data_IF_711042527898
#
_entry.id   IF_711042527898
#
_cell.length_a   1.000
_cell.length_b   1.000
_cell.length_c   1.000
_cell.angle_alpha   90.00
_cell.angle_beta   90.00
_cell.angle_gamma   90.00
#
_symmetry.space_group_name_H-M   'P 1'
#
loop_
_entity.id
_entity.type
_entity.pdbx_description
1 polymer ?
#
# COMPACT_ATOMS: atom_id res chain seq x y z
N UNK A 1 -2.61 0.29 -2.63
CA UNK A 1 -3.04 -1.02 -2.42
C UNK A 1 -3.54 -1.36 -3.83
N UNK A 2 -3.34 -2.11 -4.87
CA UNK A 2 -3.58 -2.46 -6.08
C UNK A 2 -4.74 -3.23 -6.18
N UNK A 3 -5.48 -2.85 -6.86
CA UNK A 3 -6.92 -3.59 -7.91
C UNK A 3 -6.32 -4.20 -8.46
N UNK A 4 -7.01 -5.48 -8.45
CA UNK A 4 -6.66 -6.40 -9.44
C UNK A 4 -7.78 -6.59 -10.85
N UNK A 5 -7.54 -6.35 -12.55
CA UNK A 5 -8.46 -6.31 -13.09
C UNK A 5 -7.99 -7.74 -14.75
N UNK A 6 -9.34 -8.37 -14.84
CA UNK A 6 -8.88 -8.84 -15.74
C UNK A 6 -9.97 -8.06 -17.52
N UNK A 7 -9.68 -8.79 -18.19
CA UNK A 7 -10.50 -8.37 -19.95
C UNK A 7 -12.57 -8.57 -19.14
N UNK A 8 -12.85 -8.71 -18.59
CA UNK A 8 -13.77 -8.97 -18.03
C UNK A 8 -14.47 -7.76 -16.97
N UNK A 9 -13.53 -7.05 -16.02
CA UNK A 9 -14.18 -6.35 -15.04
C UNK A 9 -12.94 -6.28 -14.43
N UNK A 10 -13.11 -5.60 -12.76
CA UNK A 10 -12.65 -6.23 -11.76
C UNK A 10 -12.98 -7.17 -11.13
N UNK A 11 -11.65 -7.57 -10.78
CA UNK A 11 -12.04 -9.29 -10.11
C UNK A 11 -12.24 -8.96 -8.22
N UNK A 12 -12.63 -8.13 -7.86
CA UNK A 12 -12.69 -7.18 -6.76
C UNK A 12 -11.69 -8.41 -5.91
N UNK A 13 -10.31 -8.55 -6.48
CA UNK A 13 -8.95 -8.95 -5.46
C UNK A 13 -8.58 -7.35 -5.58
N UNK A 14 -7.77 -7.26 -3.99
CA UNK A 14 -6.60 -6.40 -4.21
C UNK A 14 -5.89 -6.67 -3.45
N UNK A 15 -4.74 -6.39 -3.80
CA UNK A 15 -2.79 -6.53 -3.10
C UNK A 15 -2.77 -5.54 -2.49
N UNK A 16 -1.57 -5.69 -1.82
CA UNK A 16 -0.68 -4.97 -1.16
C UNK A 16 0.29 -5.40 -0.61
N UNK A 17 1.67 -4.42 -0.59
CA UNK A 17 2.56 -4.79 0.59
C UNK A 17 2.36 -4.84 2.01
N UNK A 18 2.22 -5.47 3.00
CA UNK A 18 1.95 -5.52 4.19
C UNK A 18 3.09 -5.05 4.88
N UNK A 19 4.27 -5.72 4.32
CA UNK A 19 5.96 -5.19 4.91
C UNK A 19 6.69 -5.07 3.72
N UNK A 20 7.65 -4.11 3.75
CA UNK A 20 8.67 -3.95 3.16
C UNK A 20 10.26 -3.67 3.39
N UNK A 21 11.21 -4.35 3.17
CA UNK A 21 12.32 -5.11 3.74
C UNK A 21 12.81 -3.51 3.79
N UNK A 22 14.00 -3.07 4.76
CA UNK A 22 14.61 -2.17 4.94
C UNK A 22 14.38 -0.99 4.52
N UNK A 23 12.88 -0.33 5.19
CA UNK A 23 12.20 0.33 4.72
C UNK A 23 11.25 0.79 6.54
N UNK A 24 11.91 1.91 7.49
CA UNK A 24 11.22 2.50 8.63
C UNK A 24 9.43 3.05 7.66
N UNK A 25 8.85 2.53 8.83
CA UNK A 25 7.63 2.41 8.75
C UNK A 25 6.65 3.55 9.40
N UNK A 26 5.67 4.01 9.55
CA UNK A 26 4.95 5.34 9.88
C UNK A 26 4.91 4.99 11.69
N UNK A 27 5.13 4.01 11.85
CA UNK A 27 5.47 3.49 13.41
C UNK A 27 6.96 3.46 13.89
N UNK A 28 7.73 3.86 12.91
CA UNK A 28 9.32 3.91 13.29
C UNK A 28 10.04 2.30 13.44
N UNK A 29 9.13 0.94 13.16
CA UNK A 29 9.69 0.18 12.96
C UNK A 29 10.29 -0.23 11.55
N UNK A 30 11.53 -1.41 12.02
CA UNK A 30 12.09 -1.61 10.72
C UNK A 30 11.97 -2.83 10.84
N UNK A 31 11.70 -3.76 9.42
CA UNK A 31 11.78 -5.29 9.13
C UNK A 31 12.92 -5.53 8.00
N UNK A 32 13.82 -6.95 8.40
CA UNK A 32 14.56 -7.41 7.44
C UNK A 32 13.89 -8.61 6.59
N UNK A 33 14.59 -8.86 5.51
CA UNK A 33 13.55 -9.66 4.64
C UNK A 33 13.65 -11.08 5.19
N UNK A 34 14.38 -11.26 6.45
CA UNK A 34 14.10 -12.47 7.24
C UNK A 34 13.01 -12.21 8.56
N UNK A 35 12.71 -11.16 8.46
CA UNK A 35 12.16 -11.12 9.73
C UNK A 35 10.34 -11.14 9.06
N UNK A 36 10.54 -10.46 7.90
CA UNK A 36 9.43 -10.34 6.91
C UNK A 36 8.82 -11.82 6.55
N UNK A 37 9.94 -12.42 6.37
CA UNK A 37 9.34 -14.10 5.58
C UNK A 37 8.85 -14.65 7.52
N UNK A 38 9.20 -14.58 8.26
CA UNK A 38 8.99 -15.54 9.47
C UNK A 38 7.27 -14.71 9.67
N UNK A 39 7.19 -13.28 9.70
CA UNK A 39 5.49 -12.99 9.67
C UNK A 39 4.74 -13.28 8.82
N UNK A 40 5.40 -13.35 7.53
CA UNK A 40 4.42 -13.88 6.03
C UNK A 40 3.93 -15.57 6.89
N UNK A 41 5.22 -16.12 7.17
CA UNK A 41 5.01 -17.63 7.22
C UNK A 41 4.05 -18.20 8.47
N UNK A 42 4.68 -17.01 9.76
CA UNK A 42 3.22 -17.11 10.70
C UNK A 42 1.94 -17.31 10.31
N UNK A 43 1.97 -16.29 9.43
CA UNK A 43 0.81 -16.09 8.99
C UNK A 43 -0.34 -17.30 8.55
N UNK A 44 0.58 -17.44 7.51
CA UNK A 44 -0.08 -18.82 6.65
C UNK A 44 -0.42 -19.54 8.07
N UNK A 45 0.47 -20.43 8.60
CA UNK A 45 0.52 -21.11 9.81
C UNK A 45 -0.55 -20.83 10.68
N UNK A 46 -1.01 -20.12 11.32
CA UNK A 46 -1.96 -19.28 12.12
C UNK A 46 -3.50 -19.16 10.93
N UNK A 47 -3.63 -19.32 10.18
CA UNK A 47 -4.74 -19.99 9.00
C UNK A 47 -5.09 -18.47 8.21
N UNK A 48 -4.66 -17.40 8.23
CA UNK A 48 -5.05 -15.98 7.37
C UNK A 48 -6.11 -15.60 8.11
N UNK A 49 -6.31 -15.11 9.30
CA UNK A 49 -7.03 -14.67 9.97
C UNK A 49 -6.97 -12.48 9.31
N UNK A 50 -8.14 -12.05 9.31
CA UNK A 50 -8.70 -11.18 8.60
C UNK A 50 -9.55 -10.11 9.34
N UNK A 51 -9.57 -9.27 10.03
CA UNK A 51 -10.08 -8.33 10.74
C UNK A 51 -10.31 -7.05 9.63
N UNK A 52 -10.87 -6.07 10.07
CA UNK A 52 -10.67 -4.68 10.07
C UNK A 52 -10.73 -3.87 10.98
N UNK A 53 -10.12 -2.88 10.85
CA UNK A 53 -9.64 -1.63 11.51
C UNK A 53 -9.08 -2.35 13.45
N UNK A 54 -8.13 -3.59 12.90
CA UNK A 54 -8.21 -4.19 14.74
C UNK A 54 -9.06 -3.84 15.52
N UNK A 55 -9.79 -4.55 14.78
CA UNK A 55 -11.15 -4.57 16.02
C UNK A 55 -11.36 -6.24 16.21
N UNK A 56 -10.42 -6.99 15.71
CA UNK A 56 -11.09 -8.20 16.29
C UNK A 56 -12.24 -8.97 16.16
N UNK A 57 -12.97 -8.78 15.01
CA UNK A 57 -13.68 -8.90 14.35
C UNK A 57 -13.52 -9.54 13.28
N UNK A 58 -13.60 -10.91 13.36
CA UNK A 58 -13.19 -11.94 11.91
C UNK A 58 -14.55 -11.29 10.72
N UNK A 59 -13.76 -11.49 9.70
CA UNK A 59 -14.33 -10.75 9.06
C UNK A 59 -13.67 -12.10 7.80
N UNK A 60 -13.43 -13.00 7.74
CA UNK A 60 -13.41 -14.22 7.19
C UNK A 60 -14.60 -14.52 6.69
N UNK A 61 -14.89 -14.87 5.42
CA UNK A 61 -15.87 -15.31 4.70
C UNK A 61 -16.64 -14.16 3.52
N UNK A 62 -16.18 -12.38 4.15
CA UNK A 62 -16.61 -11.01 3.47
C UNK A 62 -15.20 -11.17 2.89
N UNK A 63 -14.27 -11.49 3.62
CA UNK A 63 -12.46 -11.00 2.69
C UNK A 63 -12.13 -12.50 3.37
N UNK A 64 -11.51 -12.83 2.10
CA UNK A 64 -10.38 -13.99 1.80
C UNK A 64 -9.35 -13.85 1.03
N UNK A 65 -8.11 -14.48 1.88
CA UNK A 65 -6.89 -14.33 1.25
C UNK A 65 -6.93 -15.59 0.24
N UNK A 66 -6.40 -14.94 -1.18
CA UNK A 66 -6.56 -15.89 -2.16
C UNK A 66 -5.08 -15.73 -2.59
N UNK A 67 -4.19 -14.77 -2.03
CA UNK A 67 -2.31 -14.93 -2.34
C UNK A 67 -1.74 -14.24 -1.05
N UNK A 68 -0.46 -15.24 -1.08
CA UNK A 68 0.26 -14.58 0.23
C UNK A 68 1.29 -15.00 0.00
N UNK A 69 2.17 -14.11 -0.37
CA UNK A 69 3.50 -14.34 -0.95
C UNK A 69 4.78 -13.55 -0.76
N UNK A 70 6.31 -14.03 -0.41
CA UNK A 70 7.50 -12.80 -0.89
C UNK A 70 7.56 -12.73 -1.78
N UNK A 71 7.94 -11.59 -2.31
CA UNK A 71 8.19 -10.83 -3.29
C UNK A 71 9.98 -11.16 -4.32
N UNK A 72 9.26 -11.56 -5.25
CA UNK A 72 10.98 -12.43 -6.08
C UNK A 72 11.29 -11.59 -6.78
N UNK A 73 12.77 -11.61 -6.80
CA UNK A 73 13.61 -10.66 -8.12
C UNK A 73 13.08 -10.32 -9.50
N UNK A 74 12.76 -9.46 -9.39
CA UNK A 74 12.08 -8.84 -10.87
C UNK A 74 10.71 -8.78 -10.81
N UNK A 75 9.83 -8.92 -9.70
CA UNK A 75 8.35 -9.08 -9.93
C UNK A 75 8.22 -7.51 -10.89
N UNK A 76 7.17 -7.91 -11.41
CA UNK A 76 6.71 -6.37 -11.82
C UNK A 76 5.70 -6.01 -11.51
N UNK A 77 4.81 -6.52 -10.59
CA UNK A 77 3.74 -5.48 -9.65
C UNK A 77 4.32 -5.06 -8.30
N UNK A 78 5.01 -5.80 -7.76
CA UNK A 78 6.01 -5.28 -6.61
C UNK A 78 7.42 -5.51 -7.12
N UNK A 79 7.90 -4.32 -7.26
CA UNK A 79 9.30 -3.71 -7.13
C UNK A 79 10.43 -4.54 -6.29
N UNK A 80 9.70 -4.38 -4.79
CA UNK A 80 10.95 -4.27 -3.96
C UNK A 80 11.07 -6.23 -3.53
N UNK A 81 11.70 -6.50 -3.96
CA UNK A 81 12.49 -7.87 -3.20
C UNK A 81 12.28 -8.07 -1.98
N UNK A 82 11.84 -9.24 -1.57
CA UNK A 82 11.32 -10.07 -0.26
C UNK A 82 10.22 -9.07 0.65
N UNK A 83 9.68 -7.94 -0.16
CA UNK A 83 8.22 -7.41 0.47
C UNK A 83 7.40 -9.01 0.84
N UNK A 84 6.36 -8.65 1.92
CA UNK A 84 5.17 -9.58 2.01
C UNK A 84 3.88 -9.20 1.72
N UNK A 85 3.66 -9.48 0.41
CA UNK A 85 2.31 -9.36 -0.43
C UNK A 85 0.88 -10.00 0.32
N UNK A 86 0.11 -9.43 0.29
CA UNK A 86 -1.00 -10.48 0.27
C UNK A 86 -2.42 -9.77 -0.81
N UNK A 87 -2.75 -10.76 -1.58
CA UNK A 87 -3.93 -10.81 -1.99
C UNK A 87 -5.53 -11.18 -1.53
N UNK A 88 -6.38 -10.18 -1.27
CA UNK A 88 -7.84 -10.25 -0.48
C UNK A 88 -8.75 -10.53 -1.94
N UNK A 89 -9.35 -11.44 -1.74
CA UNK A 89 -10.98 -11.46 -2.79
C UNK A 89 -11.96 -10.74 -1.56
N UNK A 90 -12.57 -9.89 -2.14
CA UNK A 90 -13.75 -8.91 -1.34
C UNK A 90 -14.55 -9.97 -1.59
N UNK A 91 -15.57 -10.52 -0.89
CA UNK A 91 -16.86 -10.47 -1.11
C UNK A 91 -18.22 -9.88 -1.11
N UNK A 92 -17.97 -9.05 -0.08
CA UNK A 92 -18.74 -8.37 0.66
C UNK A 92 -18.94 -6.66 -0.28
N UNK A 93 -20.30 -6.40 -0.52
CA UNK A 93 -20.40 -5.26 -1.50
C UNK A 93 -19.75 -3.79 -0.85
N UNK A 94 -20.22 -3.66 0.25
CA UNK A 94 -20.18 -2.63 1.12
C UNK A 94 -18.67 -2.37 1.24
N UNK A 95 -17.91 -2.87 1.54
CA UNK A 95 -16.76 -3.61 1.84
C UNK A 95 -15.60 -3.33 1.07
N UNK A 96 -16.40 -3.68 -0.39
CA UNK A 96 -15.53 -3.33 -1.66
C UNK A 96 -15.81 -1.80 -2.09
N UNK A 97 -17.00 -0.93 -1.69
CA UNK A 97 -17.16 -0.31 -1.86
C UNK A 97 -16.16 1.13 -1.13
N UNK A 98 -16.45 0.61 0.34
CA UNK A 98 -14.99 1.66 0.99
C UNK A 98 -13.61 1.85 0.56
N UNK A 99 -13.06 0.32 -0.29
CA UNK A 99 -12.37 0.14 -0.88
C UNK A 99 -11.58 1.25 -2.32
N UNK A 100 -12.92 1.33 -2.82
CA UNK A 100 -13.42 2.27 -4.20
C UNK A 100 -13.28 3.24 -3.82
N UNK A 101 -13.73 3.98 -2.24
CA UNK A 101 -14.10 5.57 -2.20
C UNK A 101 -12.44 5.48 -1.55
N UNK A 102 -11.69 4.87 -1.16
CA UNK A 102 -10.47 4.82 -0.47
C UNK A 102 -10.19 5.05 1.32
N UNK A 103 -11.76 5.31 1.53
CA UNK A 103 -11.82 4.56 3.00
C UNK A 103 -11.03 3.49 3.59
N UNK A 104 -10.81 2.18 3.06
CA UNK A 104 -9.95 1.35 2.97
C UNK A 104 -8.96 1.12 2.00
N UNK A 105 -8.11 1.48 2.56
CA UNK A 105 -6.66 2.25 1.48
C UNK A 105 -5.09 1.48 1.19
N UNK A 106 -5.18 0.03 2.72
CA UNK A 106 -4.03 -0.29 3.03
C UNK A 106 -4.07 -1.55 3.90
N UNK A 107 -3.21 -2.43 3.96
CA UNK A 107 -3.15 -3.44 4.48
C UNK A 107 -2.48 -3.30 5.82
N UNK A 108 -2.70 -4.29 6.71
CA UNK A 108 -1.74 -3.96 8.41
C UNK A 108 -1.81 -5.37 8.97
N UNK A 109 -0.45 -5.62 9.23
CA UNK A 109 -0.54 -6.97 10.66
C UNK A 109 -0.54 -6.90 12.13
N UNK A 110 -1.50 -7.54 12.83
CA UNK A 110 -1.26 -7.65 14.00
C UNK A 110 -0.32 -9.11 14.35
N UNK A 111 0.83 -8.90 15.36
CA UNK A 111 1.54 -10.23 15.91
C UNK A 111 2.01 -9.78 17.48
N UNK A 112 1.84 -11.09 17.87
CA UNK A 112 2.75 -10.81 19.40
C UNK A 112 4.69 -10.68 18.62
N UNK A 113 5.11 -9.59 18.87
CA UNK A 113 6.60 -9.48 18.68
C UNK A 113 7.21 -9.26 20.05
N UNK A 114 8.89 -9.47 20.03
CA UNK A 114 10.02 -8.69 20.79
C UNK A 114 10.39 -7.68 20.07
N UNK A 115 10.59 -6.25 20.21
CA UNK A 115 11.15 -5.46 19.94
C UNK A 115 12.98 -5.64 20.72
N UNK A 116 13.84 -4.84 19.30
CA UNK A 116 15.21 -5.00 19.58
C UNK A 116 15.19 -3.34 18.78
N UNK A 117 15.59 -2.73 20.31
CA UNK A 117 15.86 -1.42 19.91
C UNK A 117 17.56 -1.18 19.13
N UNK A 118 17.40 -0.57 17.81
CA UNK A 118 18.38 -0.10 17.22
C UNK A 118 18.07 1.42 17.02
N UNK A 119 19.62 1.92 17.03
CA UNK A 119 19.40 3.50 16.09
C UNK A 119 20.16 3.07 14.74
N UNK A 120 18.84 3.18 13.93
CA UNK A 120 20.17 3.27 12.53
C UNK A 120 19.68 4.61 11.44
N UNK A 121 20.88 4.96 10.90
CA UNK A 121 20.93 5.84 10.08
C UNK A 121 19.93 6.09 8.84
N UNK A 122 18.81 6.39 8.75
CA UNK A 122 18.02 5.98 6.70
C UNK A 122 17.95 7.31 6.20
N UNK A 123 18.61 7.75 5.66
CA UNK A 123 17.92 8.64 4.06
C UNK A 123 16.30 8.60 3.64
N UNK A 124 16.20 9.37 4.51
CA UNK A 124 14.65 9.76 4.31
C UNK A 124 14.69 10.62 2.91
N UNK A 125 13.68 10.48 1.66
CA UNK A 125 14.00 11.85 0.68
C UNK A 125 12.74 12.72 1.04
N UNK A 126 13.18 13.62 1.20
CA UNK A 126 12.37 14.93 1.42
C UNK A 126 11.27 15.35 0.35
N UNK A 127 11.45 14.60 -1.01
CA UNK A 127 10.24 15.04 -1.82
C UNK A 127 10.46 13.87 -2.81
N UNK A 128 9.27 13.13 -3.13
CA UNK A 128 9.17 12.00 -3.93
C UNK A 128 8.16 12.09 -4.84
N UNK A 129 8.40 12.05 -6.44
CA UNK A 129 7.54 12.15 -7.38
C UNK A 129 7.20 10.83 -8.33
N UNK A 130 6.44 10.90 -9.26
CA UNK A 130 5.77 9.14 -9.66
C UNK A 130 4.75 9.69 -10.65
N UNK A 131 4.05 8.55 -11.07
CA UNK A 131 2.83 8.49 -12.02
C UNK A 131 1.90 7.65 -10.95
N UNK A 132 0.80 8.06 -11.05
CA UNK A 132 -0.51 7.53 -10.46
C UNK A 132 -0.87 6.31 -11.13
N UNK A 133 -1.07 5.44 -10.29
CA UNK A 133 -1.98 3.98 -10.79
C UNK A 133 -3.27 4.61 -11.80
N UNK A 134 -3.65 3.89 -12.85
CA UNK A 134 -5.06 4.61 -13.85
C UNK A 134 -5.71 4.77 -13.09
N UNK A 135 -6.78 5.49 -13.20
CA UNK A 135 -8.35 5.61 -12.77
C UNK A 135 -8.80 4.18 -13.25
N UNK A 136 -10.02 3.77 -12.31
CA UNK A 136 -11.34 3.11 -12.63
C UNK A 136 -12.02 2.98 -13.58
N UNK A 137 -12.25 4.51 -14.11
CA UNK A 137 -13.21 4.21 -14.60
C UNK A 137 -13.09 5.00 -16.29
N UNK A 138 -11.58 5.22 -16.87
CA UNK A 138 -11.75 5.78 -18.14
C UNK A 138 -9.66 5.00 -18.08
N UNK A 139 -8.97 4.85 -17.37
CA UNK A 139 -7.73 5.07 -16.96
C UNK A 139 -6.80 5.69 -17.19
N UNK A 140 -7.03 6.98 -17.06
CA UNK A 140 -6.49 8.54 -17.01
C UNK A 140 -5.37 8.25 -15.78
N UNK A 141 -3.83 9.20 -15.88
CA UNK A 141 -3.18 8.72 -14.89
C UNK A 141 -2.83 10.07 -14.21
N UNK A 142 -2.20 10.53 -13.21
CA UNK A 142 -0.98 11.67 -13.01
C UNK A 142 0.34 11.69 -12.68
N UNK A 143 0.97 12.59 -13.07
CA UNK A 143 2.22 12.87 -12.53
C UNK A 143 1.97 13.33 -10.83
N UNK A 144 2.51 12.57 -9.74
CA UNK A 144 2.28 13.39 -8.69
C UNK A 144 3.87 13.80 -7.89
N UNK A 145 3.73 14.80 -6.90
CA UNK A 145 4.58 15.32 -6.30
C UNK A 145 5.00 14.87 -4.81
N UNK A 146 5.50 14.61 -3.55
CA UNK A 146 4.93 14.64 -2.50
C UNK A 146 6.18 14.85 -1.65
N UNK A 147 6.03 15.39 -0.71
CA UNK A 147 6.86 15.68 0.12
C UNK A 147 6.81 15.29 1.75
N UNK A 148 7.79 14.93 2.24
CA UNK A 148 7.94 13.65 3.32
C UNK A 148 8.27 14.97 4.79
N UNK A 149 7.96 14.64 5.58
CA UNK A 149 9.30 14.76 7.02
C UNK A 149 9.97 13.76 7.60
N UNK A 150 10.99 14.66 8.29
CA UNK A 150 12.11 13.47 8.67
C UNK A 150 11.48 12.28 9.26
N UNK A 151 10.40 11.82 9.26
CA UNK A 151 9.89 10.49 9.65
C UNK A 151 9.27 9.64 8.45
N UNK A 152 9.61 10.46 7.11
CA UNK A 152 8.47 9.83 6.28
C UNK A 152 7.28 9.80 6.06
N UNK A 153 6.73 10.96 6.73
CA UNK A 153 5.32 11.32 6.80
C UNK A 153 4.68 12.11 5.59
N UNK A 154 3.95 11.93 5.21
CA UNK A 154 3.26 13.25 4.04
C UNK A 154 3.30 14.19 4.81
N UNK A 155 3.65 15.73 4.48
CA UNK A 155 3.37 16.96 4.75
C UNK A 155 2.68 17.61 3.80
N UNK A 156 2.45 16.88 2.79
CA UNK A 156 2.01 18.32 1.72
C UNK A 156 2.01 16.93 0.49
N UNK A 157 1.09 17.00 -0.79
CA UNK A 157 1.65 16.87 -2.12
C UNK A 157 0.11 17.13 -3.49
N UNK A 158 0.64 16.61 -4.50
CA UNK A 158 -0.40 16.99 -5.51
C UNK A 158 -0.16 16.41 -6.53
N UNK A 159 -0.95 16.26 -7.29
CA UNK A 159 -0.90 16.42 -9.02
C UNK A 159 -0.65 16.91 -10.31
N UNK A 160 -0.18 17.23 -11.09
CA UNK A 160 -0.48 17.38 -12.54
C UNK A 160 -1.90 17.73 -12.71
N UNK A 161 -2.08 18.76 -13.86
CA UNK A 161 -3.71 18.75 -14.28
C UNK A 161 -3.69 17.88 -15.57
N UNK A 162 -4.76 17.47 -15.60
CA UNK A 162 -5.10 16.02 -16.15
C UNK A 162 -6.88 16.40 -16.49
N UNK A 163 -6.81 16.46 -17.91
CA UNK A 163 -9.05 16.31 -17.77
C UNK A 163 -9.73 17.19 -16.85
N UNK A 164 -9.07 18.32 -16.66
CA UNK A 164 -8.86 20.18 -16.09
C UNK A 164 -9.21 19.52 -14.92
N UNK A 165 -8.48 19.05 -14.30
CA UNK A 165 -8.64 18.57 -12.36
C UNK A 165 -6.87 17.76 -12.30
N UNK A 166 -6.67 18.02 -10.84
CA UNK A 166 -5.90 17.57 -10.13
C UNK A 166 -6.19 17.39 -8.56
N UNK A 167 -5.59 16.32 -8.14
CA UNK A 167 -5.65 16.24 -7.08
C UNK A 167 -4.61 16.59 -5.53
N UNK A 168 -5.20 16.73 -4.34
CA UNK A 168 -4.13 17.60 -3.52
C UNK A 168 -3.95 15.66 -2.72
N UNK A 169 -2.75 15.88 -2.09
CA UNK A 169 -2.18 14.06 -1.41
C UNK A 169 -1.89 14.80 0.05
N UNK A 170 -2.44 14.02 0.57
CA UNK A 170 -2.48 14.28 2.56
C UNK A 170 -1.87 12.28 2.89
N UNK A 171 -2.21 11.91 2.59
CA UNK A 171 -1.76 10.21 2.84
C UNK A 171 -0.52 9.93 1.89
N UNK A 172 -0.17 8.84 2.24
CA UNK A 172 0.80 8.04 1.73
C UNK A 172 0.43 6.98 0.17
N UNK A 173 -0.69 6.60 0.42
CA UNK A 173 -1.83 5.64 -0.32
C UNK A 173 -2.01 5.85 -1.36
N UNK A 174 -3.07 7.14 -1.28
CA UNK A 174 -4.27 7.65 -2.18
C UNK A 174 -4.57 9.37 -1.91
N UNK A 175 -4.83 9.47 -3.42
CA UNK A 175 -5.06 11.28 -3.61
C UNK A 175 -6.47 11.61 -2.92
N UNK A 176 -6.35 12.57 -2.98
CA UNK A 176 -8.18 12.95 -1.98
C UNK A 176 -9.21 13.39 -3.62
N UNK A 177 -10.21 12.79 -2.73
CA UNK A 177 -11.11 12.90 -3.94
C UNK A 177 -11.62 13.81 -4.36
N UNK A 178 -11.27 14.55 -5.58
CA UNK A 178 -11.72 14.95 -6.39
C UNK A 178 -12.77 14.67 -7.90
N UNK A 179 -13.67 15.38 -7.91
CA UNK A 179 -14.54 15.12 -9.18
C UNK A 179 -15.14 13.39 -9.10
N UNK A 180 -15.49 13.30 -7.96
CA UNK A 180 -15.86 11.31 -7.26
C UNK A 180 -14.75 11.14 -7.53
N UNK A 181 -13.58 10.77 -7.62
CA UNK A 181 -12.65 9.64 -8.16
C UNK A 181 -11.20 10.18 -7.21
N UNK A 182 -10.67 9.38 -7.31
CA UNK A 182 -9.47 9.66 -6.36
C UNK A 182 -8.24 8.38 -7.30
N UNK A 183 -6.92 8.54 -6.93
CA UNK A 183 -5.94 7.60 -7.43
C UNK A 183 -5.13 6.93 -6.28
N UNK A 184 -4.61 5.72 -6.81
CA UNK A 184 -3.49 5.00 -5.76
C UNK A 184 -2.39 5.01 -6.16
N UNK A 185 -1.19 5.62 -5.57
CA UNK A 185 0.06 5.53 -6.01
C UNK A 185 0.75 5.07 -5.05
N UNK A 186 2.33 5.26 -4.64
CA UNK A 186 3.35 4.85 -3.89
C UNK A 186 4.48 5.55 -4.01
N UNK A 187 4.54 6.08 -2.46
CA UNK A 187 6.03 6.75 -2.38
C UNK A 187 7.02 6.03 -2.66
N UNK A 188 7.46 4.38 -2.30
CA UNK A 188 8.52 3.57 -1.94
C UNK A 188 8.85 3.29 -3.28
N UNK A 189 8.23 3.27 -4.67
CA UNK A 189 8.73 2.74 -6.17
C UNK A 189 8.82 4.37 -6.32
N UNK A 190 8.12 5.72 -6.19
CA UNK A 190 8.52 7.01 -6.71
C UNK A 190 9.93 7.14 -6.82
N UNK A 191 10.13 7.95 -7.56
CA UNK A 191 11.37 8.62 -7.92
C UNK A 191 11.67 9.82 -6.64
N UNK A 192 12.88 9.72 -6.03
CA UNK A 192 13.55 10.67 -5.30
C UNK A 192 14.03 11.88 -5.76
N UNK A 193 14.12 12.87 -6.12
CA UNK A 193 15.32 13.69 -6.03
C UNK A 193 16.04 14.43 -4.66
N UNK A 194 16.84 12.78 -4.45
CA UNK A 194 18.10 13.36 -3.77
C UNK A 194 18.67 14.40 -4.74
N UNK A 195 18.65 15.62 -4.11
CA UNK A 195 20.00 16.87 -4.63
C UNK A 195 20.99 16.48 -3.69
N UNK A 196 22.14 15.85 -4.41
CA UNK A 196 23.56 15.75 -3.89
C UNK A 196 23.87 17.61 -3.01
#
# INVERSE_FOLDING_TARGET
MKLVKNDLGQEQVVMAEVLIPDQVNVYGDFHTMESIKQFAYSFAESGFGIDINHDNIDSTGSLLVVESFLVRESDKDFPIEGSWVVGILVRDDEIWQDILDGELNGLSYESIVKFVKVIIDVDIPSEVTGVTEPDIYDGHVHKYWVKLDDDGRVVSGGTDEVDDHYHLISLHTSTELTRSHRHIFNIISGKSDNIA
#
